data_IF_389879440286
#
_entry.id   IF_389879440286
#
_cell.length_a   1.000
_cell.length_b   1.000
_cell.length_c   1.000
_cell.angle_alpha   90.00
_cell.angle_beta   90.00
_cell.angle_gamma   90.00
#
_symmetry.space_group_name_H-M   'P 1'
#
loop_
_entity.id
_entity.type
_entity.pdbx_description
1 polymer ?
#
# COMPACT_ATOMS: atom_id res chain seq x y z
N UNK A 1 -33.03 1.03 -7.12
CA UNK A 1 -32.90 0.85 -5.60
C UNK A 1 -31.51 0.39 -5.38
N UNK A 2 -30.81 1.52 -5.02
CA UNK A 2 -29.79 1.61 -4.51
C UNK A 2 -29.13 0.59 -3.64
N UNK A 3 -29.05 -0.78 -3.66
CA UNK A 3 -28.49 -1.78 -3.11
C UNK A 3 -27.06 -1.13 -2.46
N UNK A 4 -27.58 -0.62 -1.01
CA UNK A 4 -26.07 -0.38 0.08
C UNK A 4 -25.64 -1.33 -0.58
N UNK A 5 -24.06 -0.82 -0.48
CA UNK A 5 -23.61 -2.12 -0.59
C UNK A 5 -23.18 -2.28 0.80
N UNK A 6 -23.41 -3.36 1.50
CA UNK A 6 -22.93 -3.79 2.74
C UNK A 6 -21.33 -3.48 2.79
N UNK A 7 -20.88 -2.37 3.55
CA UNK A 7 -19.24 -2.17 3.79
C UNK A 7 -19.28 -3.33 4.93
N UNK A 8 -18.73 -4.41 4.07
CA UNK A 8 -17.85 -5.78 4.50
C UNK A 8 -16.67 -4.92 5.32
N UNK A 9 -17.14 -4.51 6.74
CA UNK A 9 -16.17 -4.20 7.69
C UNK A 9 -15.80 -5.43 8.14
N UNK A 10 -14.34 -6.20 7.34
CA UNK A 10 -13.36 -7.59 7.43
C UNK A 10 -12.50 -6.54 8.84
N UNK A 11 -12.54 -7.01 10.04
CA UNK A 11 -11.77 -6.42 11.02
C UNK A 11 -10.57 -6.82 11.02
N UNK A 12 -9.19 -6.47 10.40
CA UNK A 12 -8.05 -6.74 10.80
C UNK A 12 -7.75 -7.55 12.01
N UNK A 13 -7.31 -8.35 11.83
CA UNK A 13 -6.83 -9.22 13.36
C UNK A 13 -6.48 -8.89 13.81
N UNK A 14 -6.06 -7.81 15.53
CA UNK A 14 -5.21 -7.00 16.10
C UNK A 14 -3.78 -7.23 16.19
N UNK A 15 -3.69 -9.03 15.85
CA UNK A 15 -2.03 -9.33 15.71
C UNK A 15 -1.49 -8.60 14.43
N UNK A 16 -2.10 -8.78 13.46
CA UNK A 16 -2.01 -8.07 12.08
C UNK A 16 -1.71 -7.02 12.01
N UNK A 17 -2.29 -6.32 13.15
CA UNK A 17 -2.25 -4.43 13.01
C UNK A 17 -1.00 -4.58 14.02
N UNK A 18 -0.48 -4.65 14.92
CA UNK A 18 0.46 -4.87 15.86
C UNK A 18 1.62 -5.14 14.97
N UNK A 19 1.77 -6.00 14.20
CA UNK A 19 3.06 -6.86 13.37
C UNK A 19 3.02 -5.75 12.40
N UNK A 20 2.53 -5.10 11.64
CA UNK A 20 2.35 -4.17 10.60
C UNK A 20 3.42 -2.53 11.64
N UNK A 21 2.70 -2.36 13.09
CA UNK A 21 2.96 -1.22 14.07
C UNK A 21 4.19 -1.72 13.90
N UNK A 22 5.22 -3.06 14.69
CA UNK A 22 6.46 -3.31 14.35
C UNK A 22 7.43 -2.96 13.33
N UNK A 23 7.17 -3.45 12.15
CA UNK A 23 7.55 -3.62 10.92
C UNK A 23 7.58 -1.95 10.72
N UNK A 24 6.86 -0.97 11.01
CA UNK A 24 6.92 0.20 10.87
C UNK A 24 8.22 0.95 11.55
N UNK A 25 7.98 0.64 13.06
CA UNK A 25 8.91 1.26 13.93
C UNK A 25 10.14 0.90 13.65
N UNK A 26 10.72 -0.66 13.56
CA UNK A 26 11.20 -1.05 13.21
C UNK A 26 12.20 -0.45 12.18
N UNK A 27 11.12 -0.50 10.87
CA UNK A 27 11.86 0.05 9.90
C UNK A 27 12.73 1.84 9.34
N UNK A 28 12.23 2.56 11.08
CA UNK A 28 12.46 4.01 11.02
C UNK A 28 14.47 3.59 11.73
N UNK A 29 14.24 3.37 12.58
CA UNK A 29 15.49 2.57 12.90
C UNK A 29 16.76 2.34 12.01
N UNK A 30 15.99 1.90 10.84
CA UNK A 30 17.02 1.38 9.46
C UNK A 30 18.05 2.73 9.34
N UNK A 31 19.01 2.91 8.50
CA UNK A 31 19.77 3.78 7.85
C UNK A 31 19.43 3.67 6.16
N UNK A 32 19.29 2.48 5.68
CA UNK A 32 19.58 2.29 4.01
C UNK A 32 18.17 2.83 3.78
N UNK A 33 18.10 3.45 2.43
CA UNK A 33 16.20 3.86 2.49
C UNK A 33 15.89 1.70 1.46
N UNK A 34 16.60 1.60 1.04
CA UNK A 34 16.70 0.58 0.93
C UNK A 34 15.39 -0.42 1.52
N UNK A 35 16.38 -1.00 3.01
CA UNK A 35 15.92 -1.30 4.14
C UNK A 35 14.66 -0.71 4.63
N UNK A 36 14.16 0.23 4.84
CA UNK A 36 12.95 1.08 4.97
C UNK A 36 11.96 0.93 4.05
N UNK A 37 11.95 1.35 3.03
CA UNK A 37 11.17 0.88 1.68
C UNK A 37 10.89 -0.72 1.94
N UNK A 38 11.78 -1.95 2.32
CA UNK A 38 11.32 -3.25 2.71
C UNK A 38 10.65 -3.81 3.88
N UNK A 39 10.89 -2.75 4.88
CA UNK A 39 9.95 -2.79 6.13
C UNK A 39 8.30 -1.85 5.46
N UNK A 40 8.23 -0.97 5.02
CA UNK A 40 7.01 -0.05 4.42
C UNK A 40 6.67 -1.51 4.01
N UNK A 41 7.01 -1.68 2.85
CA UNK A 41 6.22 -2.87 1.75
C UNK A 41 5.55 -4.02 2.62
N UNK A 42 6.27 -4.42 3.48
CA UNK A 42 5.70 -6.04 4.67
C UNK A 42 4.40 -5.16 4.88
N UNK A 43 4.48 -4.32 5.73
CA UNK A 43 3.50 -3.61 6.50
C UNK A 43 2.02 -3.00 5.20
N UNK A 44 2.51 -2.69 4.22
CA UNK A 44 1.18 -2.26 3.61
C UNK A 44 0.79 -3.93 3.03
N UNK A 45 1.47 -4.82 2.52
CA UNK A 45 1.26 -5.94 2.09
C UNK A 45 0.14 -6.97 3.46
N UNK A 46 0.59 -6.41 4.59
CA UNK A 46 -0.18 -7.16 5.56
C UNK A 46 -1.36 -6.24 6.33
N UNK A 47 -1.82 -5.14 6.21
CA UNK A 47 -3.07 -4.22 5.65
C UNK A 47 -3.91 -4.24 4.57
N UNK A 48 -2.83 -4.39 3.47
CA UNK A 48 -3.54 -4.09 2.76
C UNK A 48 -4.16 -5.47 1.14
N UNK A 49 -3.42 -6.73 1.81
CA UNK A 49 -2.77 -7.30 1.16
C UNK A 49 -1.87 -7.08 -0.11
N UNK A 50 -1.45 -8.20 -0.94
CA UNK A 50 -0.73 -8.20 -1.83
C UNK A 50 -1.11 -8.21 -2.92
N UNK A 51 -1.01 -6.86 -3.82
CA UNK A 51 -0.96 -7.00 -4.83
C UNK A 51 -0.47 -8.36 -5.82
N UNK A 52 -1.19 -9.21 -6.42
CA UNK A 52 -0.74 -10.04 -7.32
C UNK A 52 0.07 -9.53 -8.37
N UNK A 53 1.08 -9.85 -9.43
CA UNK A 53 1.49 -9.39 -10.93
C UNK A 53 0.58 -8.59 -11.46
N UNK A 54 -0.42 -9.44 -11.32
CA UNK A 54 -1.75 -9.08 -12.60
C UNK A 54 -2.53 -7.95 -12.75
N UNK A 55 -3.17 -7.95 -10.89
CA UNK A 55 -3.63 -6.90 -10.65
C UNK A 55 -2.88 -5.86 -10.20
N UNK A 56 -1.56 -5.79 -9.81
CA UNK A 56 -0.53 -4.56 -10.40
C UNK A 56 -0.08 -4.22 -11.80
N UNK A 57 -0.65 -5.12 -12.29
CA UNK A 57 -0.54 -4.22 -14.07
C UNK A 57 -1.39 -4.08 -14.12
N UNK A 58 -3.04 -4.29 -13.86
CA UNK A 58 -4.29 -3.58 -14.20
C UNK A 58 -4.43 -2.27 -13.29
N UNK A 59 -4.01 -2.31 -12.02
CA UNK A 59 -3.72 -0.81 -11.37
C UNK A 59 -2.59 -0.05 -12.20
N UNK A 60 -1.41 -0.56 -12.67
CA UNK A 60 -0.75 0.85 -13.31
C UNK A 60 -1.99 0.80 -14.28
N UNK A 61 -2.43 0.55 -15.24
CA UNK A 61 -2.80 0.56 -16.16
C UNK A 61 -4.32 1.73 -15.99
N UNK A 62 -4.87 1.44 -14.73
CA UNK A 62 -5.48 2.39 -14.37
C UNK A 62 -4.92 4.05 -13.80
N UNK A 63 -4.22 3.74 -13.28
CA UNK A 63 -3.25 4.84 -12.80
C UNK A 63 -2.59 5.81 -13.94
N UNK A 64 -2.07 5.32 -14.76
CA UNK A 64 -1.85 5.54 -16.60
C UNK A 64 -3.41 6.54 -17.26
N UNK A 65 -4.28 5.44 -17.12
CA UNK A 65 -5.42 6.20 -17.62
C UNK A 65 -5.77 7.66 -17.10
N UNK A 66 -5.69 7.30 -15.82
CA UNK A 66 -6.69 8.85 -14.86
C UNK A 66 -5.63 9.89 -14.49
N UNK A 67 -4.23 9.55 -15.03
CA UNK A 67 -3.07 10.70 -15.19
C UNK A 67 -3.10 11.02 -13.71
N UNK A 68 -2.82 9.80 -12.73
CA UNK A 68 -2.49 10.18 -11.39
C UNK A 68 -1.13 10.44 -10.85
N UNK A 69 -0.32 9.63 -11.76
CA UNK A 69 1.03 9.82 -11.92
C UNK A 69 1.18 11.34 -12.43
N UNK A 70 0.75 11.91 -13.55
CA UNK A 70 1.22 12.87 -14.32
C UNK A 70 1.62 13.97 -13.12
N UNK A 71 0.11 13.92 -12.35
CA UNK A 71 0.96 15.21 -11.04
C UNK A 71 1.90 15.34 -10.22
N UNK A 72 2.54 14.21 -10.43
CA UNK A 72 3.80 14.22 -9.88
C UNK A 72 5.55 14.42 -10.77
N UNK A 73 5.09 14.50 -11.78
CA UNK A 73 6.12 15.30 -12.67
C UNK A 73 6.69 16.89 -11.65
N UNK A 74 7.62 16.47 -10.79
CA UNK A 74 7.84 17.67 -10.34
C UNK A 74 9.21 18.06 -11.46
N UNK A 75 9.38 19.08 -11.89
CA UNK A 75 10.20 19.61 -12.88
C UNK A 75 11.33 19.45 -11.89
N UNK A 76 12.84 18.76 -12.36
CA UNK A 76 13.97 19.25 -12.20
C UNK A 76 14.31 19.95 -13.23
N UNK A 77 14.27 21.26 -13.11
CA UNK A 77 15.22 22.06 -14.40
C UNK A 77 16.71 22.39 -13.08
#
# INVERSE_FOLDING_TARGET
MDSEQEKIVQGIPMYDLMDACCALQGGMELEKHEDKNYALKHALNRLFGYLTPEAKAEFNAWVDRKGWLKKQKIILS
#
